data_IF_099305626707
#
_entry.id   IF_099305626707
#
_cell.length_a   1.000
_cell.length_b   1.000
_cell.length_c   1.000
_cell.angle_alpha   90.00
_cell.angle_beta   90.00
_cell.angle_gamma   90.00
#
_symmetry.space_group_name_H-M   'P 1'
#
loop_
_entity.id
_entity.type
_entity.pdbx_description
1 polymer ?
#
# COMPACT_ATOMS: atom_id res chain seq x y z
N UNK A 1 -74.05 31.14 -17.33
CA UNK A 1 -73.47 30.91 -15.80
C UNK A 1 -72.79 29.49 -16.17
N UNK A 2 -71.68 29.46 -15.83
CA UNK A 2 -70.71 29.16 -14.28
C UNK A 2 -70.86 27.71 -13.96
N UNK A 3 -69.28 27.60 -13.74
CA UNK A 3 -68.95 26.74 -12.98
C UNK A 3 -68.95 25.23 -13.50
N UNK A 4 -67.97 24.25 -13.70
CA UNK A 4 -66.70 23.69 -13.43
C UNK A 4 -66.72 22.86 -12.14
N UNK A 5 -65.96 21.54 -12.42
CA UNK A 5 -65.10 21.14 -12.18
C UNK A 5 -64.87 19.37 -12.59
N UNK A 6 -64.26 19.10 -13.62
CA UNK A 6 -62.78 18.32 -13.62
C UNK A 6 -62.43 17.30 -12.54
N UNK A 7 -62.35 16.02 -13.46
CA UNK A 7 -61.61 15.14 -12.81
C UNK A 7 -60.21 14.87 -14.24
N UNK A 8 -59.36 14.82 -13.49
CA UNK A 8 -58.08 14.36 -13.69
C UNK A 8 -58.07 13.02 -14.58
N UNK A 9 -57.24 12.23 -15.84
CA UNK A 9 -56.42 11.46 -15.72
C UNK A 9 -54.95 11.63 -15.52
N UNK A 10 -54.67 10.94 -15.03
CA UNK A 10 -53.35 10.78 -14.43
C UNK A 10 -52.56 9.83 -15.75
N UNK A 11 -51.66 10.37 -16.11
CA UNK A 11 -50.52 9.40 -16.84
C UNK A 11 -49.58 9.04 -15.67
N UNK A 12 -49.57 7.34 -15.99
CA UNK A 12 -47.95 7.13 -15.43
C UNK A 12 -46.52 7.46 -16.25
N UNK A 13 -45.97 8.17 -16.22
CA UNK A 13 -44.79 8.25 -16.87
C UNK A 13 -43.84 7.38 -16.09
N UNK A 14 -43.33 6.43 -16.68
CA UNK A 14 -42.23 5.43 -16.20
C UNK A 14 -40.97 6.25 -16.47
N UNK A 15 -40.24 6.59 -15.22
CA UNK A 15 -38.98 7.30 -15.63
C UNK A 15 -37.74 6.03 -15.47
N UNK A 16 -37.27 5.78 -16.36
CA UNK A 16 -35.66 4.80 -16.44
C UNK A 16 -34.76 5.78 -15.98
N UNK A 17 -34.45 5.42 -14.68
CA UNK A 17 -32.92 6.14 -14.14
C UNK A 17 -31.73 4.87 -14.48
N UNK A 18 -31.37 4.70 -15.69
CA UNK A 18 -30.47 3.74 -15.76
C UNK A 18 -29.06 4.35 -15.75
N UNK A 19 -28.60 4.35 -14.85
CA UNK A 19 -27.00 4.92 -14.59
C UNK A 19 -26.66 5.08 -13.21
N UNK A 20 -26.32 4.00 -12.22
CA UNK A 20 -25.78 3.52 -11.19
C UNK A 20 -24.05 3.87 -11.64
N UNK A 21 -23.97 5.47 -11.24
CA UNK A 21 -22.12 5.59 -11.44
C UNK A 21 -22.27 4.61 -9.83
N UNK A 22 -21.99 4.12 -9.11
CA UNK A 22 -21.24 3.42 -8.07
C UNK A 22 -20.33 4.85 -7.37
N UNK A 23 -20.32 5.67 -6.91
CA UNK A 23 -19.07 6.72 -6.05
C UNK A 23 -18.86 5.79 -5.10
N UNK A 24 -17.69 5.70 -4.72
CA UNK A 24 -16.86 5.20 -3.61
C UNK A 24 -17.41 5.98 -2.59
N UNK A 25 -17.28 5.59 -1.47
CA UNK A 25 -17.63 6.34 -0.54
C UNK A 25 -16.59 6.85 0.07
N UNK A 26 -16.22 8.07 0.79
CA UNK A 26 -14.97 8.36 1.52
C UNK A 26 -14.87 7.34 2.45
N UNK A 27 -13.70 6.77 2.64
CA UNK A 27 -13.21 5.79 3.69
C UNK A 27 -13.36 4.69 3.65
N UNK A 28 -13.88 4.42 2.65
CA UNK A 28 -14.46 2.70 2.46
C UNK A 28 -13.16 1.75 2.23
N UNK A 29 -13.34 0.83 3.36
CA UNK A 29 -12.36 -0.28 2.64
C UNK A 29 -12.70 -1.74 2.81
N UNK A 30 -12.25 -2.38 2.28
CA UNK A 30 -12.79 -4.00 1.79
C UNK A 30 -11.14 -5.25 2.72
N UNK A 31 -11.85 -6.38 2.92
CA UNK A 31 -10.85 -7.01 2.58
C UNK A 31 -10.65 -7.93 1.38
N UNK A 32 -9.35 -8.62 1.06
CA UNK A 32 -9.26 -9.23 0.65
C UNK A 32 -9.03 -11.13 1.51
N UNK A 33 -9.77 -11.77 1.75
CA UNK A 33 -9.90 -12.87 2.92
C UNK A 33 -9.93 -13.95 1.84
N UNK A 34 -8.65 -14.64 0.75
CA UNK A 34 -8.76 -15.64 0.36
C UNK A 34 -7.23 -16.03 0.53
N UNK A 35 -7.14 -17.90 0.60
CA UNK A 35 -5.79 -18.34 1.06
C UNK A 35 -5.25 -17.86 2.35
N UNK A 36 -3.80 -18.24 2.44
CA UNK A 36 -3.12 -17.58 3.54
C UNK A 36 -2.68 -16.50 3.72
N UNK A 37 -2.93 -15.74 2.91
CA UNK A 37 -2.97 -14.02 3.68
C UNK A 37 -3.50 -13.33 3.10
N UNK A 38 -4.18 -12.66 4.31
CA UNK A 38 -5.49 -11.82 4.11
C UNK A 38 -4.63 -10.40 4.28
N UNK A 39 -5.56 -9.57 3.52
CA UNK A 39 -5.07 -8.34 4.06
C UNK A 39 -6.24 -6.78 3.50
N UNK A 40 -6.71 -6.13 4.23
CA UNK A 40 -7.75 -4.88 4.05
C UNK A 40 -7.05 -3.91 2.94
N UNK A 41 -7.89 -2.90 1.87
CA UNK A 41 -7.22 -2.22 1.00
C UNK A 41 -8.66 -1.00 1.72
N UNK A 42 -7.37 0.70 1.25
CA UNK A 42 -8.54 1.59 1.36
C UNK A 42 -8.80 1.97 0.22
N UNK A 43 -10.17 2.54 0.22
CA UNK A 43 -10.57 3.65 -1.47
C UNK A 43 -9.57 4.20 -1.46
N UNK A 44 -9.17 4.98 -0.70
CA UNK A 44 -7.77 5.92 -0.89
C UNK A 44 -6.65 5.80 -1.89
N UNK A 45 -6.84 4.20 -2.22
CA UNK A 45 -5.61 3.78 -2.97
C UNK A 45 -4.09 3.31 -2.16
N UNK A 46 -4.14 3.59 -0.64
CA UNK A 46 -3.51 2.79 -0.21
C UNK A 46 -3.82 2.82 1.22
N UNK A 47 -2.74 1.83 2.16
CA UNK A 47 -3.37 1.90 3.38
C UNK A 47 -2.49 2.50 4.66
N UNK A 48 -3.29 3.33 5.11
CA UNK A 48 -2.49 4.24 6.46
C UNK A 48 -2.72 3.47 7.43
N UNK A 49 -1.85 3.97 8.42
CA UNK A 49 -1.54 3.73 10.25
C UNK A 49 -2.73 3.90 11.04
N UNK A 50 -3.55 2.85 11.23
CA UNK A 50 -4.84 2.73 11.97
C UNK A 50 -6.14 3.24 11.20
N UNK A 51 -5.62 3.01 9.47
CA UNK A 51 -7.21 3.40 8.86
C UNK A 51 -8.12 2.84 8.47
N UNK A 52 -8.32 1.36 8.64
CA UNK A 52 -9.46 0.91 8.87
C UNK A 52 -10.55 0.88 9.79
N UNK A 53 -9.79 1.05 11.03
CA UNK A 53 -10.52 1.40 12.00
C UNK A 53 -11.08 2.60 12.58
N UNK A 54 -9.87 3.31 12.54
CA UNK A 54 -9.48 4.44 13.46
C UNK A 54 -9.08 4.15 14.72
N UNK A 55 -8.69 2.84 14.98
CA UNK A 55 -8.51 2.30 16.73
C UNK A 55 -6.92 2.17 16.46
N UNK A 56 -6.17 2.62 17.33
CA UNK A 56 -4.85 2.65 17.95
C UNK A 56 -4.65 1.21 18.65
N UNK A 57 -5.60 0.17 18.76
CA UNK A 57 -5.52 -1.01 19.22
C UNK A 57 -5.59 -1.76 17.66
N UNK A 58 -5.67 -1.65 16.42
CA UNK A 58 -5.25 -1.94 15.15
C UNK A 58 -4.22 -1.41 14.25
N UNK A 59 -3.82 -0.48 15.27
CA UNK A 59 -2.06 -0.20 14.49
C UNK A 59 -1.07 -0.97 13.55
N UNK A 60 -1.50 -2.42 14.14
CA UNK A 60 -1.18 -3.02 13.63
C UNK A 60 -2.05 -3.92 12.88
N UNK A 61 -2.18 -3.79 11.65
CA UNK A 61 -3.33 -5.34 10.63
C UNK A 61 -3.36 -4.90 9.35
N UNK A 62 -3.58 -6.29 9.01
CA UNK A 62 -3.47 -6.36 7.58
C UNK A 62 -1.88 -7.10 7.15
N UNK A 63 -2.12 -7.84 5.77
CA UNK A 63 -0.95 -8.78 5.68
C UNK A 63 -0.58 -9.95 6.79
N UNK A 64 -1.86 -10.36 7.17
CA UNK A 64 -1.99 -11.49 7.74
C UNK A 64 -1.43 -12.69 7.49
N UNK A 65 -0.46 -13.33 7.98
CA UNK A 65 0.08 -14.50 7.18
C UNK A 65 0.78 -15.28 8.34
N UNK A 66 0.45 -16.91 8.42
CA UNK A 66 -1.02 -17.60 8.23
C UNK A 66 -2.25 -16.82 8.81
N UNK A 67 -2.89 -17.03 7.80
CA UNK A 67 -4.03 -15.80 8.16
C UNK A 67 -5.38 -17.16 8.75
N UNK A 68 -4.97 -17.97 9.13
CA UNK A 68 -5.10 -19.23 10.05
C UNK A 68 -5.08 -18.76 11.47
N UNK A 69 -4.48 -18.32 11.81
CA UNK A 69 -4.11 -17.59 13.38
C UNK A 69 -4.78 -16.34 13.35
N UNK A 70 -4.78 -16.10 14.77
CA UNK A 70 -4.98 -14.48 15.41
C UNK A 70 -3.82 -13.93 15.30
N UNK A 71 -3.93 -12.65 15.19
CA UNK A 71 -2.77 -11.74 15.12
C UNK A 71 -1.54 -11.95 14.58
N UNK A 72 -1.65 -12.47 13.24
CA UNK A 72 -0.55 -12.63 12.11
C UNK A 72 -0.32 -11.35 11.64
N UNK A 73 -0.82 -10.28 11.78
CA UNK A 73 -0.89 -8.94 11.24
C UNK A 73 0.84 -8.52 11.06
N UNK A 74 1.23 -8.13 9.96
CA UNK A 74 2.54 -7.65 9.54
C UNK A 74 2.67 -5.96 9.18
N UNK A 75 1.61 -5.32 8.85
CA UNK A 75 1.78 -4.06 8.39
C UNK A 75 0.90 -3.27 9.52
N UNK A 76 2.15 -2.14 9.57
CA UNK A 76 1.68 -1.08 10.44
C UNK A 76 1.47 0.22 9.69
N UNK A 77 1.78 0.91 8.65
CA UNK A 77 1.56 1.51 7.62
C UNK A 77 2.02 1.49 6.26
N UNK A 78 1.35 1.89 5.49
CA UNK A 78 1.93 2.24 4.22
C UNK A 78 1.64 4.08 3.50
N UNK A 79 2.43 4.07 2.67
CA UNK A 79 2.07 5.46 1.91
C UNK A 79 2.21 5.26 0.24
N UNK A 80 1.83 5.81 -0.21
CA UNK A 80 1.65 6.55 -1.48
C UNK A 80 2.04 8.18 -2.07
N UNK A 81 3.10 8.76 -2.24
CA UNK A 81 3.32 9.65 -2.76
C UNK A 81 3.46 9.78 -4.46
N UNK A 82 2.46 10.78 -4.60
CA UNK A 82 2.85 11.71 -6.00
C UNK A 82 3.53 12.51 -6.18
N UNK A 83 4.61 12.62 -7.05
CA UNK A 83 5.73 14.26 -6.94
C UNK A 83 5.68 14.18 -8.65
N UNK A 84 5.31 15.95 -9.06
CA UNK A 84 6.07 16.19 -10.28
C UNK A 84 7.01 17.89 -9.71
N UNK A 85 7.71 17.88 -10.85
CA UNK A 85 8.53 19.42 -10.50
C UNK A 85 7.52 20.51 -11.88
N UNK A 86 7.59 21.71 -10.98
CA UNK A 86 7.51 22.89 -11.93
C UNK A 86 5.85 22.97 -12.48
N UNK A 87 5.19 22.02 -11.56
CA UNK A 87 3.73 22.14 -11.40
C UNK A 87 3.00 23.21 -11.72
N UNK A 88 2.19 23.88 -12.34
CA UNK A 88 1.14 25.29 -11.86
C UNK A 88 -0.01 23.73 -11.70
N UNK A 89 0.06 24.91 -10.27
CA UNK A 89 -1.62 24.26 -9.49
C UNK A 89 -2.90 25.02 -10.08
N UNK A 90 -4.18 25.08 -10.47
CA UNK A 90 -4.61 26.03 -11.02
C UNK A 90 -5.89 26.11 -10.02
N UNK A 91 -5.84 25.21 -8.93
CA UNK A 91 -6.43 25.63 -7.49
C UNK A 91 -6.32 26.80 -7.11
N UNK A 92 -5.37 26.79 -6.48
CA UNK A 92 -4.75 28.33 -6.13
C UNK A 92 -3.99 29.53 -7.25
N UNK A 93 -3.85 29.03 -8.57
CA UNK A 93 -3.39 30.05 -9.50
C UNK A 93 -1.64 30.27 -9.10
N UNK A 94 -1.11 29.12 -8.84
CA UNK A 94 0.35 29.19 -8.40
C UNK A 94 1.08 28.36 -8.93
N UNK A 95 2.26 28.34 -9.56
CA UNK A 95 3.49 27.38 -9.77
C UNK A 95 3.78 27.18 -8.84
N UNK A 96 4.58 25.69 -8.04
CA UNK A 96 5.09 24.98 -7.20
C UNK A 96 6.49 24.49 -8.12
N UNK A 97 7.44 24.61 -7.84
CA UNK A 97 8.92 23.93 -7.69
C UNK A 97 8.48 22.58 -7.79
N UNK A 98 8.04 21.45 -7.03
CA UNK A 98 7.91 20.47 -6.55
C UNK A 98 6.16 20.52 -6.28
N UNK A 99 5.31 19.84 -6.86
CA UNK A 99 4.23 19.49 -6.56
C UNK A 99 4.05 17.90 -5.75
N UNK A 100 3.57 17.83 -4.34
CA UNK A 100 3.36 16.37 -4.06
C UNK A 100 1.90 16.31 -3.15
N UNK A 101 1.22 15.57 -3.71
CA UNK A 101 0.40 14.71 -3.19
C UNK A 101 0.39 14.09 -2.39
N UNK A 102 -0.10 12.92 -1.68
CA UNK A 102 -0.03 11.76 -0.77
C UNK A 102 -1.45 11.43 0.33
N UNK A 103 -1.34 9.95 0.09
CA UNK A 103 -2.46 9.08 1.10
C UNK A 103 -1.34 8.47 1.72
N UNK A 104 -0.88 8.52 3.09
CA UNK A 104 -0.10 7.76 4.42
C UNK A 104 0.88 8.54 4.44
N UNK A 105 1.87 8.52 5.15
CA UNK A 105 1.35 6.78 6.13
C UNK A 105 0.56 7.00 7.61
N UNK A 106 -0.25 7.96 7.55
CA UNK A 106 -0.67 8.56 8.72
C UNK A 106 -2.32 9.21 8.67
N UNK A 107 -2.14 9.53 7.36
CA UNK A 107 -3.88 10.72 6.53
C UNK A 107 -3.38 10.81 5.88
N UNK A 108 -4.95 10.94 5.08
CA UNK A 108 -5.68 10.85 3.72
C UNK A 108 -6.41 12.02 3.84
N UNK A 109 -6.66 12.50 2.53
CA UNK A 109 -7.50 13.46 2.41
C UNK A 109 -8.78 12.54 0.74
N UNK A 110 -9.59 12.46 1.10
CA UNK A 110 -10.29 11.74 0.10
C UNK A 110 -11.40 12.79 -0.44
N UNK A 111 -11.33 13.64 -0.22
CA UNK A 111 -11.98 14.92 -0.52
C UNK A 111 -11.25 15.84 -1.69
N UNK A 112 -9.92 16.22 -1.25
CA UNK A 112 -8.88 17.03 -2.12
C UNK A 112 -7.89 16.64 -2.74
N UNK A 113 -7.50 15.46 -2.62
CA UNK A 113 -6.44 15.32 -2.62
C UNK A 113 -6.07 13.73 -3.34
N UNK A 114 -6.23 12.82 -2.80
CA UNK A 114 -6.77 11.46 -3.29
C UNK A 114 -7.71 11.16 -3.29
N UNK A 115 -8.92 10.88 -4.59
CA UNK A 115 -10.32 10.68 -4.77
C UNK A 115 -10.80 9.83 -5.34
N UNK A 116 -11.21 8.87 -4.75
CA UNK A 116 -11.77 7.82 -5.30
C UNK A 116 -12.86 8.14 -5.82
N UNK A 117 -12.91 6.78 -7.42
CA UNK A 117 -13.99 6.95 -8.07
C UNK A 117 -14.71 5.54 -8.11
N UNK A 118 -14.03 4.54 -7.92
CA UNK A 118 -14.16 3.36 -7.93
C UNK A 118 -13.90 2.29 -6.98
N UNK A 119 -14.25 1.66 -6.00
CA UNK A 119 -13.71 0.47 -5.34
C UNK A 119 -14.40 -1.09 -5.16
N UNK A 120 -14.28 -1.41 -5.67
CA UNK A 120 -14.90 -3.05 -6.17
C UNK A 120 -14.47 -4.16 -5.82
N UNK A 121 -14.71 -5.11 -5.40
CA UNK A 121 -13.95 -6.88 -5.24
C UNK A 121 -14.73 -7.40 -6.11
N UNK A 122 -13.81 -8.00 -7.21
CA UNK A 122 -14.24 -9.28 -8.03
C UNK A 122 -14.20 -10.58 -7.23
N UNK A 123 -14.72 -11.53 -7.48
CA UNK A 123 -14.60 -13.24 -6.64
C UNK A 123 -15.08 -13.54 -8.02
N UNK A 124 -13.51 -15.01 -8.06
CA UNK A 124 -14.44 -15.97 -9.08
C UNK A 124 -15.57 -17.05 -8.83
N UNK A 125 -15.61 -17.06 -7.49
CA UNK A 125 -16.67 -17.72 -6.58
C UNK A 125 -16.71 -16.54 -5.56
N UNK A 126 -18.24 -16.79 -4.77
CA UNK A 126 -18.65 -16.28 -3.22
C UNK A 126 -17.72 -17.01 -2.64
N UNK A 127 -17.30 -16.21 -1.01
CA UNK A 127 -17.49 -17.11 0.49
C UNK A 127 -17.89 -18.40 0.76
N UNK A 128 -17.00 -19.06 0.96
CA UNK A 128 -17.85 -20.13 1.34
C UNK A 128 -18.81 -20.32 2.79
N UNK A 129 -19.79 -20.23 2.70
CA UNK A 129 -21.25 -19.67 3.32
C UNK A 129 -21.19 -21.34 4.50
N UNK A 130 -20.48 -20.76 5.66
CA UNK A 130 -20.71 -22.06 7.14
C UNK A 130 -22.06 -21.56 8.21
N UNK A 131 -22.64 -22.51 8.18
CA UNK A 131 -24.40 -22.45 9.36
C UNK A 131 -23.74 -23.52 10.01
N UNK A 132 -24.08 -22.89 11.48
CA UNK A 132 -23.70 -23.67 12.79
C UNK A 132 -25.41 -23.28 13.32
N UNK A 133 -26.64 -24.03 13.38
CA UNK A 133 -27.55 -24.23 14.15
C UNK A 133 -28.46 -23.21 13.65
N UNK A 134 -28.37 -23.39 12.19
CA UNK A 134 -29.01 -22.49 11.61
C UNK A 134 -28.78 -20.49 11.17
N UNK A 135 -27.77 -20.86 11.64
CA UNK A 135 -27.03 -19.10 11.75
C UNK A 135 -26.20 -18.91 11.21
N UNK A 136 -25.11 -18.21 10.53
CA UNK A 136 -24.07 -18.03 9.99
C UNK A 136 -23.06 -17.81 10.97
N UNK A 137 -22.26 -18.54 10.77
CA UNK A 137 -20.87 -18.86 11.28
C UNK A 137 -19.29 -18.73 10.63
N UNK A 138 -19.34 -18.27 9.61
CA UNK A 138 -17.83 -17.86 9.67
C UNK A 138 -17.52 -16.42 9.56
N UNK A 139 -15.90 -15.92 9.77
CA UNK A 139 -15.92 -14.86 9.64
C UNK A 139 -15.43 -14.14 8.19
N UNK A 140 -15.71 -14.90 6.88
CA UNK A 140 -15.82 -14.36 6.07
C UNK A 140 -17.01 -13.62 5.71
N UNK A 141 -18.15 -14.34 6.31
CA UNK A 141 -19.24 -13.46 5.72
C UNK A 141 -19.56 -11.66 5.75
N UNK A 142 -18.58 -11.24 7.16
CA UNK A 142 -18.36 -9.84 7.34
C UNK A 142 -17.13 -9.81 6.93
N UNK A 143 -16.38 -10.29 6.23
CA UNK A 143 -14.62 -9.95 5.55
C UNK A 143 -14.82 -9.82 4.34
N UNK A 144 -14.97 -10.99 3.47
CA UNK A 144 -15.02 -11.20 1.96
C UNK A 144 -15.98 -11.06 1.38
N UNK A 145 -16.21 -9.40 1.40
CA UNK A 145 -17.59 -9.26 0.62
C UNK A 145 -17.01 -8.86 -0.93
N UNK A 146 -17.55 -10.14 -1.60
CA UNK A 146 -17.67 -9.59 -2.77
C UNK A 146 -18.34 -8.68 -3.84
N UNK A 147 -18.39 -8.42 -4.70
CA UNK A 147 -19.22 -7.20 -5.15
C UNK A 147 -19.94 -7.38 -6.73
N UNK A 148 -19.13 -8.20 -7.08
CA UNK A 148 -19.35 -9.56 -8.12
C UNK A 148 -19.09 -10.60 -8.65
N UNK A 149 -19.61 -11.57 -9.12
CA UNK A 149 -19.36 -13.30 -9.00
C UNK A 149 -18.67 -12.80 -10.12
N UNK A 150 -17.50 -13.16 -11.28
CA UNK A 150 -17.21 -13.04 -12.24
C UNK A 150 -16.14 -14.81 -12.29
N UNK A 151 -16.65 -15.68 -13.10
CA UNK A 151 -16.38 -17.19 -12.67
C UNK A 151 -15.30 -17.07 -13.89
N UNK A 152 -14.68 -16.28 -15.00
CA UNK A 152 -13.81 -16.03 -15.87
C UNK A 152 -12.67 -15.50 -15.00
N UNK A 153 -12.56 -14.59 -13.87
CA UNK A 153 -11.78 -13.75 -13.29
C UNK A 153 -10.42 -13.68 -13.58
N UNK A 154 -9.83 -13.15 -14.92
CA UNK A 154 -8.26 -13.29 -15.34
C UNK A 154 -7.87 -14.26 -16.01
N UNK A 155 -7.05 -14.73 -16.90
CA UNK A 155 -6.54 -16.06 -17.56
C UNK A 155 -8.30 -16.58 -17.91
N UNK A 156 -8.17 -16.83 -19.30
CA UNK A 156 -9.24 -18.11 -20.06
C UNK A 156 -8.50 -19.84 -19.22
N UNK A 157 -8.02 -19.74 -18.22
CA UNK A 157 -7.17 -20.66 -17.62
C UNK A 157 -7.87 -20.60 -16.12
N UNK A 158 -8.82 -21.21 -16.07
CA UNK A 158 -9.39 -21.61 -14.78
C UNK A 158 -8.40 -22.67 -13.31
N UNK A 159 -7.80 -23.35 -14.06
CA UNK A 159 -6.48 -23.51 -12.64
C UNK A 159 -5.27 -22.56 -12.59
N UNK A 160 -4.98 -21.63 -13.42
CA UNK A 160 -3.96 -20.47 -12.95
C UNK A 160 -4.46 -19.25 -12.51
N UNK A 161 -5.88 -18.49 -13.28
CA UNK A 161 -6.23 -17.51 -12.68
C UNK A 161 -6.50 -17.08 -11.14
N UNK A 162 -6.42 -16.12 -10.86
CA UNK A 162 -6.60 -15.22 -9.20
C UNK A 162 -8.28 -15.68 -8.82
N UNK A 163 -8.21 -15.61 -7.06
CA UNK A 163 -9.56 -16.17 -6.94
C UNK A 163 -10.29 -15.00 -6.37
N UNK A 164 -9.66 -13.79 -6.30
CA UNK A 164 -10.07 -12.22 -5.88
C UNK A 164 -9.07 -11.47 -6.79
N UNK A 165 -10.34 -10.19 -6.94
CA UNK A 165 -9.59 -8.84 -7.84
C UNK A 165 -9.97 -7.59 -7.43
N UNK A 166 -9.37 -6.90 -6.45
CA UNK A 166 -10.08 -5.87 -6.14
C UNK A 166 -9.44 -5.02 -7.41
N UNK A 167 -10.57 -3.73 -7.86
CA UNK A 167 -10.37 -2.92 -8.65
C UNK A 167 -10.71 -2.18 -7.88
N UNK A 168 -9.69 -0.60 -8.19
CA UNK A 168 -9.62 0.26 -7.41
C UNK A 168 -9.38 1.67 -8.18
N UNK A 169 -10.11 2.89 -8.61
CA UNK A 169 -10.00 4.07 -9.19
C UNK A 169 -10.02 5.00 -8.71
N UNK A 170 -8.74 5.85 -8.33
CA UNK A 170 -8.26 7.41 -7.57
C UNK A 170 -7.78 8.21 -8.51
N UNK A 171 -8.51 9.17 -8.72
CA UNK A 171 -8.20 10.50 -9.19
C UNK A 171 -7.03 11.36 -7.92
N UNK A 172 -6.22 11.86 -8.93
CA UNK A 172 -5.22 12.63 -7.49
C UNK A 172 -5.39 14.21 -7.91
N UNK A 173 -5.23 15.11 -6.89
CA UNK A 173 -5.21 16.38 -8.06
C UNK A 173 -4.32 17.13 -8.11
N UNK A 174 -2.67 16.31 -8.32
CA UNK A 174 -1.77 16.62 -9.19
C UNK A 174 -2.13 16.07 -11.28
N UNK A 175 -3.38 15.82 -11.23
CA UNK A 175 -4.04 15.62 -12.29
C UNK A 175 -3.82 13.75 -12.44
N UNK A 176 -2.87 13.29 -12.11
CA UNK A 176 -2.57 11.61 -11.87
C UNK A 176 -4.10 10.96 -11.84
N UNK A 177 -4.59 9.75 -12.54
CA UNK A 177 -5.08 8.81 -12.22
C UNK A 177 -4.84 7.78 -12.23
N UNK A 178 -4.96 7.10 -10.79
CA UNK A 178 -4.42 5.60 -10.59
C UNK A 178 -5.57 5.12 -10.60
N UNK A 179 -4.94 3.58 -11.28
CA UNK A 179 -5.71 2.26 -11.70
C UNK A 179 -4.85 1.36 -10.81
N UNK A 180 -5.76 0.94 -9.62
CA UNK A 180 -5.11 -0.59 -8.86
C UNK A 180 -5.88 -1.71 -8.83
N UNK A 181 -4.87 -2.52 -9.46
CA UNK A 181 -5.83 -3.79 -9.78
C UNK A 181 -4.81 -4.61 -8.42
N UNK A 182 -5.65 -5.68 -7.55
CA UNK A 182 -4.69 -6.55 -6.46
C UNK A 182 -5.52 -7.68 -6.59
N UNK A 183 -4.66 -8.93 -6.83
CA UNK A 183 -5.08 -10.06 -7.68
C UNK A 183 -4.50 -10.74 -6.18
N UNK A 184 -5.26 -11.71 -5.78
CA UNK A 184 -5.43 -12.83 -4.93
C UNK A 184 -5.56 -14.38 -5.00
N UNK A 185 -4.78 -14.96 -4.21
CA UNK A 185 -4.48 -16.97 -5.06
C UNK A 185 -4.80 -17.53 -3.91
N UNK A 186 -5.63 -18.68 -3.97
CA UNK A 186 -5.50 -19.66 -2.96
C UNK A 186 -5.34 -20.85 -3.54
N UNK A 187 -4.22 -21.27 -4.00
CA UNK A 187 -4.06 -22.53 -4.96
C UNK A 187 -2.54 -22.85 -4.40
N UNK A 188 -2.19 -24.44 -4.44
CA UNK A 188 -0.98 -24.56 -3.90
C UNK A 188 0.38 -24.26 -4.46
N UNK A 189 0.28 -23.42 -5.19
CA UNK A 189 1.56 -23.27 -5.69
C UNK A 189 1.92 -21.55 -5.58
N UNK A 190 0.56 -21.05 -5.24
CA UNK A 190 -0.25 -19.34 -5.17
C UNK A 190 -0.67 -19.15 -3.80
N UNK A 191 -0.44 -18.88 -2.92
CA UNK A 191 -1.37 -18.81 -1.14
C UNK A 191 -0.53 -17.93 -0.57
N UNK A 192 0.61 -16.86 -0.85
CA UNK A 192 0.81 -16.08 0.24
C UNK A 192 1.82 -14.45 -0.20
N UNK A 193 0.76 -14.36 -1.29
CA UNK A 193 1.20 -12.98 -1.86
C UNK A 193 -0.04 -12.71 -2.62
N UNK A 194 -0.30 -10.90 -3.16
CA UNK A 194 -0.63 -10.28 -3.87
C UNK A 194 -0.27 -9.95 -4.88
N UNK A 195 -0.17 -9.90 -6.13
CA UNK A 195 0.05 -9.10 -7.38
C UNK A 195 -0.41 -7.69 -7.29
N UNK A 196 -0.24 -6.49 -7.23
CA UNK A 196 -0.77 -5.46 -7.64
C UNK A 196 -0.27 -4.96 -8.69
N UNK A 197 -1.28 -3.97 -9.90
CA UNK A 197 -0.89 -3.62 -10.53
C UNK A 197 -1.62 -2.31 -10.86
N UNK A 198 -0.48 -1.25 -11.08
CA UNK A 198 -1.08 -0.39 -11.37
C UNK A 198 -0.88 0.61 -12.22
N UNK A 199 -1.76 1.46 -12.52
CA UNK A 199 -1.52 1.86 -14.35
C UNK A 199 -2.13 3.38 -13.46
N UNK A 200 -0.81 4.44 -13.64
CA UNK A 200 -1.12 5.98 -13.00
C UNK A 200 -0.89 6.62 -14.56
N UNK A 201 -2.24 7.34 -14.89
CA UNK A 201 -2.47 7.99 -16.21
C UNK A 201 -2.40 9.58 -15.83
N UNK A 202 -1.62 10.19 -16.69
CA UNK A 202 -2.50 11.78 -16.55
C UNK A 202 -3.68 12.20 -16.97
N UNK A 203 -4.48 12.35 -16.77
CA UNK A 203 -6.05 12.50 -17.20
C UNK A 203 -6.06 14.33 -17.11
N UNK A 204 -5.21 14.53 -16.07
CA UNK A 204 -5.63 16.35 -15.82
C UNK A 204 -6.70 16.32 -14.82
N UNK A 205 -7.11 15.27 -14.65
CA UNK A 205 -8.42 15.91 -13.83
C UNK A 205 -8.22 16.05 -11.85
N UNK A 206 -8.43 16.99 -11.54
CA UNK A 206 -7.76 17.52 -10.66
C UNK A 206 -8.69 17.94 -9.43
N UNK A 207 -10.12 17.44 -9.30
CA UNK A 207 -11.33 17.71 -8.44
C UNK A 207 -12.49 16.68 -8.65
N UNK A 208 -12.70 16.53 -7.47
CA UNK A 208 -13.88 15.42 -7.54
C UNK A 208 -15.02 15.82 -9.04
N UNK A 209 -15.37 17.12 -8.82
CA UNK A 209 -16.38 17.74 -9.87
C UNK A 209 -15.52 17.05 -11.25
N UNK A 210 -14.64 16.41 -11.54
CA UNK A 210 -13.87 16.30 -12.47
C UNK A 210 -13.54 17.03 -13.46
N UNK A 211 -12.75 18.29 -12.78
CA UNK A 211 -12.61 19.73 -14.07
C UNK A 211 -11.40 18.92 -14.32
N UNK A 212 -11.20 19.41 -15.17
CA UNK A 212 -9.52 19.30 -16.36
C UNK A 212 -8.87 20.37 -16.16
N UNK A 213 -7.25 20.41 -15.72
CA UNK A 213 -6.44 21.05 -16.39
C UNK A 213 -4.93 20.55 -17.38
N UNK A 214 -5.44 20.53 -18.39
CA UNK A 214 -3.92 19.46 -18.99
C UNK A 214 -2.71 20.22 -19.57
N UNK A 215 -1.74 19.32 -18.56
CA UNK A 215 -0.42 20.00 -18.88
C UNK A 215 0.63 18.77 -18.82
N UNK A 216 1.90 19.02 -19.27
CA UNK A 216 2.90 17.66 -19.25
C UNK A 216 3.45 17.85 -17.42
N UNK A 217 3.14 16.71 -17.34
CA UNK A 217 3.95 16.46 -16.02
C UNK A 217 5.62 16.05 -15.80
N UNK A 218 6.47 16.95 -15.57
CA UNK A 218 7.80 16.65 -15.01
C UNK A 218 8.23 15.91 -14.20
N UNK A 219 9.48 15.10 -13.92
CA UNK A 219 10.09 14.55 -13.02
C UNK A 219 9.16 13.97 -12.02
N UNK A 220 7.89 12.92 -13.12
CA UNK A 220 6.92 12.08 -12.30
C UNK A 220 7.68 11.22 -11.28
N UNK A 221 7.28 10.63 -10.20
CA UNK A 221 7.45 9.54 -9.11
C UNK A 221 6.69 9.50 -8.48
N UNK A 222 6.52 7.81 -8.34
CA UNK A 222 5.37 7.05 -8.02
C UNK A 222 5.75 6.38 -6.33
N UNK A 223 5.78 7.15 -5.04
CA UNK A 223 6.98 6.68 -4.15
C UNK A 223 6.06 5.81 -2.98
N UNK A 224 6.34 4.32 -2.94
CA UNK A 224 5.48 3.50 -2.09
C UNK A 224 6.52 3.79 -0.71
N UNK A 225 5.73 3.84 0.80
CA UNK A 225 6.35 3.68 2.17
C UNK A 225 5.90 2.31 2.30
N UNK A 226 6.81 1.09 3.22
CA UNK A 226 6.30 0.07 3.98
C UNK A 226 6.67 0.11 4.66
N UNK A 227 6.11 0.78 6.26
CA UNK A 227 6.34 0.38 7.44
C UNK A 227 5.41 -1.27 8.09
N UNK A 228 6.48 -2.37 7.72
CA UNK A 228 6.22 -3.23 8.28
C UNK A 228 6.48 -3.62 9.76
N UNK A 229 5.96 -4.53 10.70
CA UNK A 229 5.66 -4.89 12.27
C UNK A 229 5.72 -6.04 11.99
N UNK A 230 6.51 -7.40 12.36
CA UNK A 230 6.19 -8.60 12.13
C UNK A 230 6.40 -9.49 13.42
N UNK A 231 5.33 -9.80 14.22
CA UNK A 231 3.99 -9.87 13.83
C UNK A 231 3.18 -9.59 15.01
N UNK A 232 1.82 -9.05 14.86
CA UNK A 232 0.94 -8.45 16.00
C UNK A 232 0.91 -9.48 17.53
N UNK A 233 0.80 -11.10 17.10
CA UNK A 233 1.15 -11.64 18.23
C UNK A 233 1.82 -11.27 19.52
N UNK A 234 3.01 -10.74 19.55
CA UNK A 234 4.10 -10.81 20.84
C UNK A 234 3.48 -9.19 21.31
N UNK A 235 3.00 -8.62 20.00
CA UNK A 235 2.87 -7.52 21.07
C UNK A 235 1.31 -7.14 21.85
N UNK A 236 1.56 -5.82 22.73
CA UNK A 236 0.15 -4.89 23.16
C UNK A 236 -0.78 -5.73 22.83
N UNK A 237 -1.60 -5.61 21.51
CA UNK A 237 -2.45 -5.94 20.86
C UNK A 237 -2.55 -7.68 20.20
N UNK A 238 -1.67 -8.26 21.04
CA UNK A 238 -1.96 -9.67 20.90
C UNK A 238 -2.08 -10.44 22.22
N UNK A 239 -0.64 -10.65 23.02
CA UNK A 239 -0.82 -11.57 23.92
C UNK A 239 0.22 -10.36 25.14
N UNK A 240 0.49 -9.86 24.12
CA UNK A 240 1.70 -8.86 24.90
C UNK A 240 3.24 -9.76 25.78
N UNK A 241 3.73 -10.36 25.14
CA UNK A 241 5.26 -10.52 25.59
C UNK A 241 6.15 -9.95 25.43
N UNK A 242 6.36 -9.13 24.06
CA UNK A 242 7.43 -8.18 23.43
C UNK A 242 7.02 -6.81 23.98
N UNK A 243 8.32 -5.85 23.96
CA UNK A 243 8.21 -4.61 24.15
C UNK A 243 6.78 -3.88 23.09
N UNK A 244 6.30 -2.78 23.70
CA UNK A 244 4.67 -2.51 23.05
C UNK A 244 5.80 -1.66 22.04
N UNK A 245 6.75 -1.18 21.59
CA UNK A 245 7.13 -0.50 20.27
C UNK A 245 7.17 -1.52 19.48
N UNK A 246 7.48 -2.73 19.89
CA UNK A 246 7.08 -3.63 18.22
C UNK A 246 5.78 -3.41 17.46
N UNK A 247 4.54 -3.21 18.26
CA UNK A 247 3.53 -3.16 16.88
C UNK A 247 3.46 -2.17 16.02
N UNK A 248 4.20 -1.78 16.14
CA UNK A 248 4.17 -0.10 14.81
C UNK A 248 5.96 -0.41 14.69
N UNK A 249 6.55 -1.28 14.53
CA UNK A 249 7.75 -1.82 13.45
C UNK A 249 9.10 -0.85 14.21
N UNK A 250 9.32 -1.00 15.76
CA UNK A 250 10.12 0.45 16.12
C UNK A 250 11.65 -0.55 15.69
N UNK A 251 11.84 -2.04 15.96
CA UNK A 251 12.36 -2.65 15.93
C UNK A 251 12.87 -3.39 14.71
N UNK A 252 11.94 -3.02 13.41
CA UNK A 252 11.83 -4.11 12.29
C UNK A 252 13.35 -3.01 11.79
N UNK A 253 13.68 -4.41 11.13
CA UNK A 253 14.87 -4.43 10.29
C UNK A 253 14.22 -4.35 8.93
N UNK A 254 14.88 -3.59 7.91
CA UNK A 254 14.26 -3.19 6.83
C UNK A 254 15.90 -3.73 5.71
N UNK A 255 15.26 -4.24 4.26
CA UNK A 255 16.64 -4.85 3.59
C UNK A 255 16.36 -4.66 2.12
N UNK A 256 16.74 -3.51 1.17
CA UNK A 256 16.58 -3.38 -0.41
C UNK A 256 17.80 -4.33 -1.05
N UNK A 257 17.51 -5.18 -1.88
CA UNK A 257 18.30 -5.84 -2.79
C UNK A 257 18.09 -5.56 -4.21
N UNK A 258 19.47 -5.91 -5.16
CA UNK A 258 19.04 -6.09 -6.51
C UNK A 258 19.14 -4.44 -7.06
N UNK A 259 19.23 -3.29 -6.67
CA UNK A 259 18.62 -2.30 -7.07
C UNK A 259 19.38 -1.65 -7.84
N UNK A 260 20.01 -2.20 -9.33
CA UNK A 260 20.68 -1.97 -10.44
C UNK A 260 21.85 -0.83 -10.86
N UNK A 261 22.89 -1.08 -11.74
CA UNK A 261 23.45 -2.35 -11.61
C UNK A 261 24.14 -2.51 -11.15
N UNK A 262 24.32 -4.28 -10.30
CA UNK A 262 25.38 -4.56 -9.69
C UNK A 262 26.74 -3.91 -9.55
N UNK A 263 26.76 -3.45 -7.68
CA UNK A 263 28.52 -3.61 -7.79
C UNK A 263 28.30 -4.51 -6.27
N UNK A 264 28.63 -5.63 -6.43
CA UNK A 264 29.84 -6.57 -5.69
C UNK A 264 28.59 -6.40 -4.49
N UNK A 265 27.72 -7.08 -4.58
CA UNK A 265 27.04 -8.01 -3.42
C UNK A 265 27.76 -9.82 -2.99
N UNK A 266 27.99 -10.09 -2.06
CA UNK A 266 28.67 -11.22 -1.64
C UNK A 266 27.89 -11.96 -1.65
N UNK A 267 26.30 -12.13 -1.59
CA UNK A 267 24.72 -12.84 -1.75
C UNK A 267 24.49 -12.95 -3.14
N UNK A 268 25.23 -13.56 -4.09
CA UNK A 268 25.21 -13.82 -5.47
C UNK A 268 24.30 -14.65 -5.07
N UNK A 269 22.56 -14.31 -5.60
CA UNK A 269 21.26 -15.47 -6.03
C UNK A 269 22.25 -15.91 -6.98
N UNK A 270 21.74 -17.79 -7.26
CA UNK A 270 22.38 -18.52 -7.94
C UNK A 270 21.39 -18.30 -9.44
N UNK A 271 20.94 -17.22 -9.47
CA UNK A 271 20.14 -16.94 -10.84
C UNK A 271 20.46 -15.65 -11.39
N UNK A 272 20.51 -16.20 -12.95
CA UNK A 272 20.93 -15.02 -14.07
C UNK A 272 20.55 -13.79 -14.09
N UNK A 273 19.36 -13.65 -13.09
CA UNK A 273 18.60 -12.12 -12.83
C UNK A 273 17.44 -11.83 -11.15
N UNK A 274 18.58 -11.62 -11.07
CA UNK A 274 18.05 -11.50 -9.02
C UNK A 274 17.30 -10.25 -8.89
N UNK A 275 15.80 -10.86 -8.28
CA UNK A 275 14.51 -10.33 -8.29
C UNK A 275 15.15 -8.44 -7.51
N UNK A 276 14.92 -7.63 -8.04
CA UNK A 276 14.57 -6.53 -7.25
C UNK A 276 13.72 -6.22 -5.99
N UNK A 277 13.88 -6.05 -5.10
CA UNK A 277 13.48 -6.54 -4.01
C UNK A 277 13.53 -5.79 -2.33
N UNK A 278 12.47 -5.44 -1.70
CA UNK A 278 12.81 -5.25 -0.22
C UNK A 278 12.23 -6.07 0.52
N UNK A 279 12.46 -6.21 1.41
CA UNK A 279 11.80 -6.98 2.81
C UNK A 279 12.61 -6.84 4.01
N UNK A 280 11.61 -7.12 5.01
CA UNK A 280 11.64 -6.80 6.53
C UNK A 280 11.40 -7.76 7.43
N UNK A 281 11.87 -7.80 8.39
CA UNK A 281 11.66 -8.85 9.91
C UNK A 281 11.82 -8.13 10.88
N UNK A 282 11.55 -9.34 11.73
CA UNK A 282 11.72 -8.98 13.28
C UNK A 282 12.84 -8.60 14.15
N UNK A 283 13.28 -7.32 13.97
CA UNK A 283 14.67 -7.56 14.80
C UNK A 283 15.23 -7.42 16.44
N UNK A 284 16.29 -7.29 16.91
CA UNK A 284 16.40 -6.95 18.16
C UNK A 284 16.05 -5.52 19.07
N UNK A 285 15.37 -6.10 19.89
CA UNK A 285 14.79 -4.75 20.81
C UNK A 285 15.63 -4.77 21.98
N UNK A 286 16.34 -3.45 22.44
CA UNK A 286 16.68 -3.51 23.47
C UNK A 286 15.72 -3.22 24.83
N UNK A 287 15.01 -3.73 24.86
CA UNK A 287 13.85 -3.57 26.25
C UNK A 287 13.53 -5.15 26.27
N UNK A 288 13.85 -5.85 25.43
CA UNK A 288 13.42 -7.53 25.28
C UNK A 288 14.10 -8.17 26.57
N UNK A 289 15.02 -7.77 26.87
CA UNK A 289 15.90 -8.69 27.77
C UNK A 289 16.39 -10.07 27.12
N UNK A 290 15.79 -10.65 26.32
CA UNK A 290 16.29 -11.57 25.43
C UNK A 290 17.23 -11.64 23.95
N UNK A 291 17.58 -12.53 23.51
CA UNK A 291 16.80 -12.48 21.87
C UNK A 291 16.18 -12.56 21.29
N UNK A 292 15.44 -11.33 20.68
CA UNK A 292 14.11 -11.35 20.64
C UNK A 292 13.40 -11.94 18.95
N UNK A 293 14.68 -11.95 17.85
CA UNK A 293 14.58 -12.20 16.60
C UNK A 293 13.59 -13.33 16.62
N UNK A 294 12.68 -13.15 15.71
CA UNK A 294 11.72 -14.15 15.47
C UNK A 294 10.39 -14.51 16.63
N UNK A 295 10.86 -13.30 17.47
CA UNK A 295 9.81 -13.09 18.57
C UNK A 295 9.38 -14.03 19.17
N UNK A 296 10.35 -14.74 20.03
CA UNK A 296 9.76 -16.43 20.21
C UNK A 296 9.20 -16.15 22.31
N UNK A 297 8.36 -16.61 22.15
CA UNK A 297 7.51 -16.95 23.40
C UNK A 297 8.24 -17.04 24.68
N UNK A 298 9.09 -16.71 25.00
CA UNK A 298 10.37 -17.09 26.03
C UNK A 298 9.62 -17.70 27.37
N UNK A 299 8.71 -16.41 28.27
CA UNK A 299 7.99 -16.97 28.95
C UNK A 299 6.99 -18.34 29.14
N UNK A 300 6.56 -18.41 28.09
CA UNK A 300 5.45 -19.77 27.50
C UNK A 300 5.96 -20.77 27.22
N UNK A 301 5.57 -21.20 25.77
CA UNK A 301 5.92 -22.70 24.67
C UNK A 301 6.89 -22.31 23.87
N UNK A 302 7.68 -21.31 23.98
CA UNK A 302 9.05 -20.80 23.06
C UNK A 302 8.51 -20.73 21.69
N UNK A 303 7.28 -20.69 21.37
CA UNK A 303 7.12 -20.69 19.57
C UNK A 303 7.35 -19.01 19.32
N UNK A 304 7.66 -19.22 17.78
CA UNK A 304 8.08 -17.67 17.48
C UNK A 304 6.93 -17.36 17.47
N UNK A 305 6.19 -16.08 17.58
CA UNK A 305 5.35 -15.14 17.60
C UNK A 305 5.28 -14.73 15.75
N UNK A 306 6.90 -13.88 15.68
CA UNK A 306 7.21 -13.53 14.69
C UNK A 306 8.01 -13.91 13.81
N UNK A 307 7.88 -14.60 13.09
CA UNK A 307 9.02 -16.17 11.78
C UNK A 307 8.57 -15.28 10.60
N UNK A 308 7.77 -14.27 10.39
CA UNK A 308 7.53 -13.99 8.99
C UNK A 308 8.59 -13.18 8.69
N UNK A 309 8.73 -13.01 7.72
CA UNK A 309 9.57 -12.23 6.90
C UNK A 309 8.32 -11.68 5.40
N UNK A 310 8.25 -10.24 5.53
CA UNK A 310 6.75 -9.20 4.74
C UNK A 310 8.05 -8.18 3.69
N UNK A 311 7.32 -8.25 2.46
CA UNK A 311 8.33 -7.59 1.54
C UNK A 311 7.13 -7.09 0.52
N UNK A 312 8.46 -6.38 -0.65
CA UNK A 312 7.65 -6.40 -1.82
C UNK A 312 8.92 -6.96 -3.41
N UNK A 313 8.23 -6.82 -4.19
CA UNK A 313 8.71 -7.26 -5.44
C UNK A 313 8.82 -6.55 -6.26
N UNK A 314 9.72 -6.24 -7.56
CA UNK A 314 9.31 -5.26 -8.37
C UNK A 314 9.20 -6.61 -9.80
N UNK A 315 7.85 -6.81 -10.25
CA UNK A 315 7.94 -7.49 -11.50
C UNK A 315 7.81 -7.28 -13.02
N UNK A 316 7.55 -6.14 -12.74
CA UNK A 316 7.59 -5.17 -13.99
C UNK A 316 7.45 -3.38 -13.60
N UNK A 317 8.11 -2.48 -14.38
CA UNK A 317 7.88 -0.81 -14.22
C UNK A 317 8.24 -0.79 -15.24
N UNK A 318 7.37 0.05 -16.44
CA UNK A 318 7.33 0.44 -17.80
C UNK A 318 8.64 1.63 -17.87
N UNK A 319 9.44 1.70 -19.03
CA UNK A 319 10.28 2.43 -18.67
C UNK A 319 10.12 3.82 -19.29
N UNK A 320 9.21 4.12 -20.15
CA UNK A 320 8.40 5.14 -20.68
C UNK A 320 6.75 5.01 -20.96
N UNK A 321 6.10 6.23 -20.94
CA UNK A 321 4.87 6.09 -21.91
C UNK A 321 5.09 5.59 -23.18
N UNK A 322 6.27 5.52 -24.07
CA UNK A 322 6.09 5.26 -25.64
C UNK A 322 6.86 3.77 -24.66
N UNK A 323 7.47 3.24 -23.94
CA UNK A 323 8.03 2.07 -24.20
C UNK A 323 8.01 1.31 -22.75
N UNK A 324 6.96 0.28 -23.08
CA UNK A 324 5.94 -0.17 -21.73
C UNK A 324 7.00 -1.75 -21.90
N UNK A 325 8.41 -1.96 -21.96
CA UNK A 325 9.13 -2.54 -21.79
C UNK A 325 9.85 -2.52 -20.49
N UNK A 326 9.80 -3.56 -19.22
CA UNK A 326 10.59 -3.56 -18.42
C UNK A 326 11.64 -2.98 -18.40
N UNK A 327 11.64 -1.55 -17.37
CA UNK A 327 12.80 -1.23 -17.05
C UNK A 327 13.73 -1.45 -15.87
N UNK A 328 14.69 -2.51 -15.61
CA UNK A 328 15.60 -3.19 -14.99
C UNK A 328 16.09 -2.45 -13.76
N UNK A 329 16.13 -1.01 -14.55
CA UNK A 329 16.81 0.11 -13.61
C UNK A 329 16.15 0.45 -12.37
N UNK A 330 14.40 0.33 -12.81
CA UNK A 330 13.10 0.90 -11.87
C UNK A 330 13.10 -0.33 -10.43
N UNK A 331 12.85 0.03 -9.56
CA UNK A 331 12.73 1.53 -8.40
C UNK A 331 14.04 2.43 -8.69
N UNK A 332 14.25 3.52 -8.89
CA UNK A 332 15.20 4.33 -8.75
C UNK A 332 15.70 4.71 -7.54
N UNK A 333 14.63 4.58 -6.92
CA UNK A 333 14.69 5.09 -4.99
C UNK A 333 14.43 3.85 -3.84
N UNK A 334 15.44 3.99 -3.18
CA UNK A 334 14.98 2.61 -2.28
C UNK A 334 16.09 3.31 -1.10
N UNK A 335 15.40 4.53 -0.33
CA UNK A 335 15.81 5.40 0.56
C UNK A 335 14.82 4.93 2.17
N UNK A 336 15.50 4.62 2.53
CA UNK A 336 14.83 4.34 4.37
C UNK A 336 14.74 5.21 4.93
N UNK A 337 13.62 5.73 5.47
CA UNK A 337 13.42 6.93 6.35
C UNK A 337 12.86 7.15 7.65
N UNK A 338 13.18 7.88 9.04
CA UNK A 338 12.66 7.62 10.61
C UNK A 338 10.88 7.77 10.42
N UNK A 339 10.64 6.64 10.63
CA UNK A 339 8.83 6.32 10.80
C UNK A 339 8.19 8.20 10.77
N UNK A 340 8.80 8.73 11.87
CA UNK A 340 8.24 9.96 12.38
C UNK A 340 8.74 11.16 12.33
N UNK A 341 9.01 11.02 11.00
CA UNK A 341 9.68 12.59 10.44
C UNK A 341 8.38 13.47 10.31
N UNK A 342 8.36 14.62 10.28
CA UNK A 342 7.77 15.49 9.88
C UNK A 342 6.64 15.36 8.69
N UNK A 343 7.85 15.29 7.52
CA UNK A 343 6.78 14.41 6.19
C UNK A 343 6.57 13.53 6.11
N UNK A 344 6.35 12.54 7.22
CA UNK A 344 5.39 11.20 7.40
C UNK A 344 4.02 11.65 7.93
N UNK A 345 3.90 12.87 8.53
CA UNK A 345 2.48 13.11 8.85
C UNK A 345 1.74 14.78 8.30
N UNK A 346 0.48 15.00 8.83
CA UNK A 346 -0.23 15.73 8.27
C UNK A 346 -0.03 15.72 6.36
N UNK A 347 -1.14 16.04 6.14
CA UNK A 347 -1.38 16.46 4.88
C UNK A 347 -1.36 18.19 4.10
N UNK A 348 -0.68 19.06 3.29
CA UNK A 348 -0.74 19.94 3.19
C UNK A 348 -0.25 20.05 1.59
N UNK A 349 -0.89 19.58 0.57
CA UNK A 349 -0.37 19.70 -0.68
C UNK A 349 -0.33 21.15 -1.46
N UNK A 350 -0.54 22.34 -0.61
CA UNK A 350 -0.45 23.70 -1.14
C UNK A 350 1.17 24.15 -0.21
N UNK A 351 2.15 23.45 0.99
CA UNK A 351 3.05 23.31 2.03
C UNK A 351 4.49 23.30 0.99
N UNK A 352 4.80 24.62 0.15
CA UNK A 352 5.49 24.10 -0.63
C UNK A 352 7.07 24.05 0.14
N UNK A 353 7.38 24.25 0.97
CA UNK A 353 8.38 23.80 2.10
C UNK A 353 8.73 22.37 2.43
N UNK A 354 7.60 21.81 2.54
CA UNK A 354 7.04 20.64 2.83
C UNK A 354 7.30 19.81 1.85
N UNK A 355 6.44 20.03 0.91
CA UNK A 355 6.68 19.08 -1.02
C UNK A 355 7.97 19.05 -1.20
N UNK A 356 9.22 19.86 -1.35
CA UNK A 356 10.15 20.41 -1.24
C UNK A 356 11.08 19.02 -0.61
N UNK A 357 10.67 18.60 0.33
CA UNK A 357 11.33 17.74 1.19
C UNK A 357 11.00 16.11 1.36
N UNK A 358 9.47 16.37 0.62
CA UNK A 358 9.07 14.55 0.39
C UNK A 358 9.77 14.60 -1.24
N UNK A 359 9.64 15.70 -1.95
CA UNK A 359 10.42 15.26 -3.06
C UNK A 359 11.77 14.90 -3.10
N UNK A 360 12.76 15.33 -2.36
CA UNK A 360 13.57 14.55 -1.91
C UNK A 360 14.26 13.44 -1.49
N UNK A 361 13.23 13.18 -1.09
CA UNK A 361 13.04 11.76 -0.73
C UNK A 361 12.58 11.17 -1.57
N UNK A 362 11.62 11.21 -2.07
CA UNK A 362 10.78 10.41 -3.82
C UNK A 362 12.09 9.98 -4.74
N UNK A 363 12.71 11.55 -4.67
CA UNK A 363 13.92 11.50 -6.21
C UNK A 363 15.34 10.95 -5.23
N UNK A 364 15.40 10.78 -4.13
CA UNK A 364 16.79 10.33 -3.18
C UNK A 364 17.51 9.65 -3.82
N UNK A 365 17.29 8.39 -5.06
CA UNK A 365 18.04 7.26 -5.51
C UNK A 365 18.19 6.35 -4.25
N UNK A 366 19.44 5.53 -4.28
CA UNK A 366 19.66 4.17 -3.18
C UNK A 366 20.42 4.81 -2.08
N UNK A 367 20.56 4.17 -0.53
CA UNK A 367 21.18 4.43 0.38
C UNK A 367 22.58 4.05 -0.23
N UNK A 368 23.39 5.04 0.71
CA UNK A 368 24.71 4.76 0.91
C UNK A 368 25.24 3.40 1.27
N UNK A 369 24.55 3.28 2.43
CA UNK A 369 24.73 1.92 2.87
C UNK A 369 23.00 1.01 3.11
N UNK A 370 22.82 -0.21 3.20
CA UNK A 370 21.40 -0.23 3.82
C UNK A 370 20.93 -0.30 4.89
N UNK A 371 19.83 0.01 5.15
CA UNK A 371 19.25 0.07 6.97
C UNK A 371 19.33 -1.60 7.59
N UNK A 372 19.53 -2.45 7.21
CA UNK A 372 20.45 -3.53 8.02
C UNK A 372 21.74 -3.93 8.21
N UNK A 373 22.68 -3.30 7.01
CA UNK A 373 23.87 -2.92 7.15
C UNK A 373 24.24 -2.32 8.20
N UNK A 374 23.41 -0.64 8.09
CA UNK A 374 23.75 0.57 9.19
C UNK A 374 23.68 0.29 10.47
N UNK A 375 22.42 -0.58 10.54
CA UNK A 375 21.99 -0.95 11.90
C UNK A 375 23.01 -2.31 12.82
N UNK A 376 23.38 -2.83 11.80
CA UNK A 376 24.16 -3.92 12.25
C UNK A 376 23.78 -5.24 12.14
N UNK A 377 22.65 -5.52 11.48
CA UNK A 377 22.05 -6.76 11.10
C UNK A 377 21.91 -7.01 9.63
N UNK A 378 22.97 -7.31 9.00
CA UNK A 378 22.61 -7.62 7.85
C UNK A 378 21.84 -8.71 7.41
N UNK A 379 21.82 -9.66 7.80
CA UNK A 379 20.85 -10.79 7.95
C UNK A 379 20.14 -11.06 9.49
N UNK A 380 19.47 -11.82 9.78
CA UNK A 380 18.46 -12.51 10.75
C UNK A 380 19.44 -13.20 11.80
N UNK A 381 19.99 -13.74 11.31
CA UNK A 381 21.29 -14.67 11.91
C UNK A 381 22.52 -13.96 12.71
N UNK A 382 22.96 -12.84 11.52
CA UNK A 382 24.14 -11.98 11.88
C UNK A 382 23.54 -10.44 11.75
N UNK A 383 22.36 -10.71 13.48
CA UNK A 383 22.28 -9.18 13.98
C UNK A 383 22.61 -8.94 15.13
N UNK A 384 23.58 -7.82 15.74
CA UNK A 384 24.14 -7.53 16.88
C UNK A 384 23.74 -6.82 17.08
N UNK A 385 23.02 -5.41 17.16
CA UNK A 385 22.30 -4.39 17.58
C UNK A 385 21.14 -4.00 17.64
N UNK A 386 20.78 -2.81 18.44
CA UNK A 386 19.16 -3.01 18.29
C UNK A 386 18.65 -2.04 17.37
N UNK A 387 17.36 -2.54 16.68
CA UNK A 387 17.25 -1.33 15.75
C UNK A 387 16.34 -0.25 16.90
N UNK A 388 15.53 -0.27 17.52
CA UNK A 388 14.85 0.86 18.20
C UNK A 388 16.14 1.30 18.87
N UNK A 389 17.41 1.53 18.54
CA UNK A 389 18.18 2.64 19.56
C UNK A 389 18.64 2.75 18.38
N UNK A 390 19.06 2.55 16.96
CA UNK A 390 19.88 3.26 16.02
C UNK A 390 19.17 4.56 15.75
N UNK A 391 20.11 5.30 14.81
CA UNK A 391 19.97 6.25 14.79
C UNK A 391 20.34 6.84 13.27
N UNK A 392 20.25 7.10 12.24
CA UNK A 392 20.78 7.55 10.85
C UNK A 392 21.39 8.81 11.29
N UNK A 393 22.22 8.62 10.91
CA UNK A 393 23.08 10.64 10.61
C UNK A 393 22.47 11.29 10.03
N UNK A 394 22.03 12.43 10.99
CA UNK A 394 20.87 13.57 10.46
C UNK A 394 19.83 13.27 10.96
N UNK A 395 19.07 12.20 11.33
CA UNK A 395 18.12 12.07 11.81
C UNK A 395 18.00 12.94 13.16
N UNK A 396 17.09 13.11 13.69
CA UNK A 396 16.35 13.96 15.14
C UNK A 396 16.48 13.15 15.69
N UNK A 397 16.26 11.72 15.86
CA UNK A 397 16.01 10.25 17.19
C UNK A 397 15.92 9.28 16.07
N UNK A 398 15.02 8.56 17.01
CA UNK A 398 14.51 7.29 16.81
C UNK A 398 13.03 6.91 17.32
N UNK A 399 12.12 7.39 17.38
CA UNK A 399 10.84 7.15 18.17
C UNK A 399 9.80 6.03 17.75
N UNK A 400 9.83 5.84 16.16
CA UNK A 400 8.84 5.43 15.33
C UNK A 400 9.71 4.09 14.78
N UNK A 401 10.95 3.72 14.87
CA UNK A 401 11.54 3.07 13.94
C UNK A 401 11.51 3.81 11.77
N UNK A 402 12.21 2.94 11.21
CA UNK A 402 12.42 3.13 10.01
C UNK A 402 11.81 2.56 8.93
N UNK A 403 11.22 3.00 8.24
CA UNK A 403 10.16 2.72 7.29
C UNK A 403 11.08 2.34 5.75
N UNK A 404 10.99 1.84 4.80
CA UNK A 404 11.61 0.85 3.64
C UNK A 404 10.69 1.82 2.59
N UNK A 405 11.70 3.21 1.56
CA UNK A 405 10.93 3.31 0.69
C UNK A 405 10.98 2.89 -0.78
N UNK A 406 9.89 2.84 -2.07
CA UNK A 406 10.35 2.33 -3.17
C UNK A 406 10.09 3.19 -4.27
N UNK A 407 10.73 4.09 -5.12
CA UNK A 407 10.40 5.21 -5.86
C UNK A 407 10.80 5.10 -7.72
N UNK A 408 9.25 4.77 -8.14
CA UNK A 408 8.90 4.51 -9.28
C UNK A 408 9.30 6.04 -10.13
N UNK A 409 10.54 6.19 -11.18
CA UNK A 409 10.62 7.37 -12.18
C UNK A 409 11.93 7.45 -12.35
N UNK A 410 12.15 8.65 -13.05
CA UNK A 410 11.39 10.03 -13.01
C UNK A 410 10.85 9.79 -14.05
N UNK A 411 9.70 10.03 -14.52
CA UNK A 411 8.55 9.81 -15.36
C UNK A 411 8.62 11.57 -16.54
N UNK A 412 7.96 11.28 -17.53
CA UNK A 412 7.45 12.93 -18.36
C UNK A 412 6.26 12.34 -18.78
N UNK A 413 4.99 12.48 -18.38
CA UNK A 413 3.78 12.38 -18.99
C UNK A 413 3.23 13.20 -19.59
N UNK A 414 2.92 13.28 -20.98
CA UNK A 414 2.03 14.22 -21.05
C UNK A 414 0.34 14.15 -21.23
N UNK A 415 -0.47 14.90 -21.69
CA UNK A 415 -1.99 14.59 -21.30
C UNK A 415 -2.07 13.61 -22.18
N UNK A 416 -2.89 12.37 -21.15
CA UNK A 416 -3.36 11.04 -21.69
C UNK A 416 -1.84 10.15 -21.76
N UNK A 417 -0.87 10.17 -21.14
CA UNK A 417 0.10 9.35 -21.36
C UNK A 417 -0.03 8.74 -20.24
N UNK A 418 0.26 7.00 -19.91
CA UNK A 418 0.14 6.53 -18.71
C UNK A 418 1.41 5.16 -18.52
N UNK A 419 1.84 5.18 -17.29
CA UNK A 419 2.82 4.15 -16.94
C UNK A 419 2.51 2.92 -15.85
N UNK A 420 2.71 2.12 -16.44
CA UNK A 420 2.58 0.35 -15.62
C UNK A 420 3.64 0.29 -15.02
N UNK A 421 3.27 -0.33 -13.63
CA UNK A 421 4.05 -0.80 -12.94
C UNK A 421 3.71 -2.19 -11.95
N UNK A 422 3.95 -3.10 -12.23
CA UNK A 422 3.64 -4.33 -11.15
C UNK A 422 4.44 -4.94 -10.15
N UNK A 423 4.07 -5.12 -9.16
CA UNK A 423 4.72 -5.42 -7.81
C UNK A 423 4.11 -6.76 -7.33
N UNK A 424 4.83 -7.77 -6.37
CA UNK A 424 4.22 -8.56 -5.53
C UNK A 424 4.73 -8.17 -4.29
N UNK A 425 3.54 -8.00 -2.99
CA UNK A 425 3.47 -7.91 -1.91
C UNK A 425 3.69 -9.61 -0.89
N UNK A 426 4.02 -10.33 -0.30
CA UNK A 426 3.92 -10.96 0.73
C UNK A 426 4.44 -11.00 2.05
#
# INVERSE_FOLDING_TARGET
MIKKSAWLHTAFVVGLSLGFVGHALADETKWIAVGMLHDWYSSAGCEVEVGRTHLISDQQDGLRWPAQFKWQDCKAAKALWIGATDYYDPLVDRTFKVKVVHVGPRVLDEEHEFMPVEFKMYGRFDHPLVIVDGVPAGRLDYMDEVDEIDPTLVTGDPATGPDRMLYNVVNTSIGITMRRKIYAFSQQNHNNYFIYDYVFKNTGIIDKEGRKYEQTLNGVYFFFQYRYAPSREGGPYGYYWLPQSTSWGHNTINDARNEAPISVNPLVWPEDAPPRCLFSWHGLHSKAGFDNIGGPYFGGDGHLGAAQYVGVVTLHADKSPDDPSDDPFQPTTTQYLQSDLPITSGNDQFNAEKMMKEYEVMAGGHPAVRHADDVGCPTPIDCHAYADTYVRSGDPGNPGGYTQGQGFGPYVLEPGDSVHIVVAEA
#
